data_IF_661142512283
#
_entry.id   IF_661142512283
#
_cell.length_a   1.000
_cell.length_b   1.000
_cell.length_c   1.000
_cell.angle_alpha   90.00
_cell.angle_beta   90.00
_cell.angle_gamma   90.00
#
_symmetry.space_group_name_H-M   'P 1'
#
loop_
_entity.id
_entity.type
_entity.pdbx_description
1 polymer ?
#
# COMPACT_ATOMS: atom_id res chain seq x y z
N UNK A 1 43.96 23.09 19.54
CA UNK A 1 42.56 22.93 19.63
C UNK A 1 41.50 23.84 18.96
N UNK A 2 40.33 23.02 18.05
CA UNK A 2 40.40 22.16 17.39
C UNK A 2 39.19 22.82 16.18
N UNK A 3 39.77 23.04 14.81
CA UNK A 3 38.69 23.38 14.10
C UNK A 3 38.15 22.29 13.20
N UNK A 4 37.85 21.09 13.64
CA UNK A 4 37.04 20.28 13.45
C UNK A 4 35.85 20.33 14.35
N UNK A 5 36.06 20.67 15.26
CA UNK A 5 34.86 20.43 16.58
C UNK A 5 34.10 21.81 16.14
N UNK A 6 34.48 22.93 15.82
CA UNK A 6 33.78 24.07 15.30
C UNK A 6 32.98 23.87 13.87
N UNK A 7 33.52 23.28 12.98
CA UNK A 7 33.05 22.26 11.73
C UNK A 7 31.61 21.84 12.01
N UNK A 8 32.14 21.04 12.85
CA UNK A 8 30.84 19.63 13.76
C UNK A 8 29.93 20.28 14.36
N UNK A 9 30.02 21.24 15.04
CA UNK A 9 28.96 22.00 15.76
C UNK A 9 28.44 22.92 14.91
N UNK A 10 28.43 23.44 13.57
CA UNK A 10 27.94 24.01 12.66
C UNK A 10 27.19 22.99 12.01
N UNK A 11 27.91 22.17 11.31
CA UNK A 11 27.28 20.86 10.30
C UNK A 11 26.12 20.43 11.24
N UNK A 12 26.46 20.12 12.66
CA UNK A 12 25.39 19.70 13.50
C UNK A 12 24.09 20.07 13.52
N UNK A 13 24.46 21.84 14.03
CA UNK A 13 23.42 22.85 13.98
C UNK A 13 22.69 23.30 12.80
N UNK A 14 22.92 23.06 11.25
CA UNK A 14 21.98 22.97 10.42
C UNK A 14 21.66 21.92 9.80
N UNK A 15 21.37 20.26 10.29
CA UNK A 15 20.59 19.51 10.25
C UNK A 15 19.79 19.16 11.44
N UNK A 16 19.90 20.02 12.13
CA UNK A 16 19.17 20.02 13.57
C UNK A 16 18.05 21.27 13.25
N UNK A 17 18.44 22.21 12.15
CA UNK A 17 17.44 23.64 11.59
C UNK A 17 16.73 23.01 10.43
N UNK A 18 16.88 21.88 9.80
CA UNK A 18 16.13 21.34 8.65
C UNK A 18 15.12 20.21 9.05
N UNK A 19 15.75 19.79 10.03
CA UNK A 19 14.34 18.68 10.92
C UNK A 19 13.40 19.45 12.00
N UNK A 20 13.88 21.05 11.86
CA UNK A 20 12.95 21.65 12.39
C UNK A 20 11.82 22.33 11.59
N UNK A 21 12.18 22.23 10.11
CA UNK A 21 11.31 22.56 9.58
C UNK A 21 10.36 21.95 8.99
N UNK A 22 10.95 20.35 9.36
CA UNK A 22 10.39 19.22 8.88
C UNK A 22 9.43 18.83 9.91
N UNK A 23 9.07 19.68 10.65
CA UNK A 23 8.05 19.81 11.67
C UNK A 23 6.99 20.77 12.05
N UNK A 24 7.72 22.04 11.83
CA UNK A 24 6.60 23.36 12.11
C UNK A 24 5.66 23.91 11.25
N UNK A 25 5.55 22.91 10.39
CA UNK A 25 4.51 23.20 9.53
C UNK A 25 3.72 21.61 8.95
N UNK A 26 3.53 21.10 10.14
CA UNK A 26 2.75 19.74 9.58
C UNK A 26 0.97 19.78 10.50
N UNK A 27 0.30 20.33 9.50
CA UNK A 27 -0.55 19.90 9.67
C UNK A 27 -0.88 19.15 7.89
N UNK A 28 -1.41 18.15 7.93
CA UNK A 28 -2.20 17.49 6.74
C UNK A 28 -0.92 17.08 5.61
N UNK A 29 -0.26 16.19 6.04
CA UNK A 29 1.05 15.08 4.39
C UNK A 29 0.59 14.00 3.45
N UNK A 30 -0.72 13.85 4.79
CA UNK A 30 -1.57 13.08 3.50
C UNK A 30 -2.31 13.06 3.13
N UNK A 31 -2.51 13.14 1.99
CA UNK A 31 -3.79 14.09 0.97
C UNK A 31 -5.18 13.04 1.81
N UNK A 32 -4.79 11.86 2.41
CA UNK A 32 -6.10 11.32 3.32
C UNK A 32 -6.48 12.12 4.27
N UNK A 33 -5.90 12.76 5.05
CA UNK A 33 -6.11 13.29 6.15
C UNK A 33 -7.10 14.29 6.35
N UNK A 34 -7.26 14.98 5.49
CA UNK A 34 -8.42 16.11 5.17
C UNK A 34 -9.80 15.72 5.26
N UNK A 35 -10.46 15.14 6.40
CA UNK A 35 -11.82 14.96 6.63
C UNK A 35 -12.67 16.10 5.18
N UNK A 36 -13.11 14.98 4.85
CA UNK A 36 -14.35 16.46 3.33
C UNK A 36 -15.26 17.21 4.68
N UNK A 37 -15.26 18.53 4.96
CA UNK A 37 -16.68 18.94 5.34
C UNK A 37 -18.06 18.50 5.39
N UNK A 38 -17.92 16.95 4.74
CA UNK A 38 -19.46 16.51 5.00
C UNK A 38 -18.80 15.09 5.68
N UNK A 39 -19.27 15.45 6.76
CA UNK A 39 -18.79 13.48 7.81
C UNK A 39 -20.17 14.02 8.45
N UNK A 40 -20.97 12.49 8.28
CA UNK A 40 -22.37 12.39 9.13
C UNK A 40 -21.81 12.33 10.66
N UNK A 41 -22.14 13.37 11.83
CA UNK A 41 -22.25 12.44 13.25
C UNK A 41 -21.17 12.24 13.65
N UNK A 42 -19.89 12.74 13.60
CA UNK A 42 -18.93 12.62 14.56
C UNK A 42 -18.93 12.44 16.25
N UNK A 43 -19.84 13.09 17.05
CA UNK A 43 -20.11 12.43 17.89
C UNK A 43 -20.55 11.33 18.46
N UNK A 44 -20.86 10.53 17.35
CA UNK A 44 -21.51 9.15 17.97
C UNK A 44 -20.28 8.16 17.73
N UNK A 45 -19.43 8.60 16.90
CA UNK A 45 -17.74 8.02 16.36
C UNK A 45 -16.79 8.32 17.97
N UNK A 46 -17.42 9.13 18.53
CA UNK A 46 -16.42 9.61 19.67
C UNK A 46 -15.62 8.69 20.59
N UNK A 47 -16.49 7.61 21.14
CA UNK A 47 -15.24 6.58 21.87
C UNK A 47 -14.56 5.73 20.78
N UNK A 48 -14.46 5.77 19.62
CA UNK A 48 -13.54 5.04 18.60
C UNK A 48 -13.23 6.30 17.26
N UNK A 49 -13.35 7.13 17.47
CA UNK A 49 -13.17 8.47 16.96
C UNK A 49 -11.19 8.26 16.92
N UNK A 50 -10.87 8.02 15.87
CA UNK A 50 -9.39 8.54 15.88
C UNK A 50 -8.81 9.80 15.40
N UNK A 51 -8.09 10.53 15.68
CA UNK A 51 -7.63 11.69 15.59
C UNK A 51 -6.44 11.69 15.12
N UNK A 52 -6.90 11.79 13.55
CA UNK A 52 -5.58 12.41 12.40
C UNK A 52 -3.90 12.89 13.22
N UNK A 53 -4.66 14.08 13.94
CA UNK A 53 -3.33 15.10 14.16
C UNK A 53 -2.53 14.21 15.77
N UNK A 54 -3.23 12.75 16.27
CA UNK A 54 -2.88 12.40 17.30
C UNK A 54 -1.65 11.17 16.50
N UNK A 55 -2.30 10.47 15.39
CA UNK A 55 -1.26 9.81 14.85
C UNK A 55 -0.26 10.97 14.17
N UNK A 56 -0.41 11.78 13.36
CA UNK A 56 0.60 12.88 13.26
C UNK A 56 1.73 13.09 14.36
N UNK A 57 1.12 13.33 15.56
CA UNK A 57 2.39 13.41 16.60
C UNK A 57 2.58 12.51 17.23
N UNK A 58 2.01 11.15 17.08
CA UNK A 58 2.72 10.37 17.30
C UNK A 58 3.84 9.70 16.42
N UNK A 59 3.49 9.32 15.49
CA UNK A 59 4.46 9.49 14.53
C UNK A 59 5.62 10.38 14.50
N UNK A 60 5.35 11.57 14.53
CA UNK A 60 6.36 12.80 15.10
C UNK A 60 6.91 12.08 15.76
N UNK A 61 6.37 12.18 17.05
CA UNK A 61 7.18 11.98 18.55
C UNK A 61 8.13 10.35 18.18
N UNK A 62 8.21 9.56 17.45
CA UNK A 62 8.94 8.46 17.36
C UNK A 62 10.00 9.04 16.47
N UNK A 63 9.52 9.84 15.17
CA UNK A 63 10.62 10.19 14.24
C UNK A 63 12.14 11.04 15.05
N UNK A 64 11.73 12.06 16.23
CA UNK A 64 12.48 12.44 16.84
C UNK A 64 13.22 11.66 17.97
N UNK A 65 12.69 10.33 18.45
CA UNK A 65 13.27 9.12 18.90
C UNK A 65 14.33 9.01 18.16
N UNK A 66 14.47 8.42 17.39
CA UNK A 66 15.01 7.05 16.34
C UNK A 66 16.20 8.01 15.85
N UNK A 67 15.85 10.12 15.50
CA UNK A 67 17.65 10.41 15.13
C UNK A 67 18.62 10.84 16.62
N UNK A 68 17.87 10.20 17.42
CA UNK A 68 18.83 10.48 19.02
C UNK A 68 19.21 8.60 19.41
N UNK A 69 17.97 7.93 19.26
CA UNK A 69 18.41 6.45 19.90
C UNK A 69 19.03 5.48 18.59
N UNK A 70 18.92 5.33 17.63
CA UNK A 70 19.47 4.63 16.68
C UNK A 70 20.03 5.05 15.85
N UNK A 71 21.94 4.23 16.11
CA UNK A 71 22.97 3.88 15.12
C UNK A 71 22.34 2.62 14.40
N UNK A 72 22.41 2.41 13.37
CA UNK A 72 22.90 1.06 12.66
C UNK A 72 23.51 0.67 13.81
N UNK A 73 23.33 -0.61 14.26
CA UNK A 73 24.41 -1.49 14.20
C UNK A 73 25.63 -1.78 12.77
N UNK A 74 26.93 -2.38 13.42
CA UNK A 74 27.28 -2.85 12.08
C UNK A 74 26.95 -4.24 11.87
N UNK A 75 25.74 -4.23 10.92
CA UNK A 75 25.06 -5.80 10.33
C UNK A 75 25.64 -5.45 9.14
N UNK A 76 26.78 -6.69 9.28
CA UNK A 76 26.68 -7.50 7.91
C UNK A 76 25.62 -7.95 6.72
N UNK A 77 25.56 -7.32 5.28
CA UNK A 77 24.38 -7.96 4.43
C UNK A 77 23.88 -9.48 4.82
N UNK A 78 24.93 -10.65 5.37
CA UNK A 78 24.62 -11.70 5.73
C UNK A 78 23.40 -11.76 6.99
N UNK A 79 23.99 -10.69 7.91
CA UNK A 79 23.22 -10.92 9.49
C UNK A 79 21.94 -10.40 8.86
N UNK A 80 21.64 -9.32 8.59
CA UNK A 80 20.09 -9.02 7.86
C UNK A 80 19.68 -9.53 7.21
N UNK A 81 19.93 -10.22 6.27
CA UNK A 81 19.63 -11.34 5.27
C UNK A 81 18.78 -12.41 6.11
N UNK A 82 19.88 -12.98 7.57
CA UNK A 82 19.76 -13.75 8.07
C UNK A 82 18.44 -13.44 9.02
N UNK A 83 18.42 -12.29 9.32
CA UNK A 83 17.20 -12.07 10.79
C UNK A 83 15.88 -11.45 9.40
N UNK A 84 15.87 -11.13 8.46
CA UNK A 84 14.89 -11.12 7.99
C UNK A 84 14.53 -12.33 7.63
N UNK A 85 15.24 -13.83 7.25
CA UNK A 85 14.33 -14.76 6.89
C UNK A 85 13.69 -15.10 8.35
N UNK A 86 14.08 -15.44 9.41
CA UNK A 86 13.90 -15.45 10.72
C UNK A 86 12.31 -14.80 11.19
N UNK A 87 12.34 -13.42 10.72
CA UNK A 87 11.32 -12.72 11.10
C UNK A 87 10.67 -13.28 9.94
N UNK A 88 10.54 -13.50 8.73
CA UNK A 88 9.62 -14.35 7.75
C UNK A 88 8.62 -15.35 8.51
N UNK A 89 9.83 -16.45 8.89
CA UNK A 89 9.06 -17.51 9.48
C UNK A 89 8.26 -17.40 11.00
N UNK A 90 8.41 -16.43 11.33
CA UNK A 90 7.67 -16.22 12.52
C UNK A 90 6.46 -15.95 12.17
N UNK A 91 6.19 -14.74 10.95
CA UNK A 91 4.63 -14.06 10.33
C UNK A 91 4.15 -15.61 9.79
N UNK A 92 5.22 -16.39 9.09
CA UNK A 92 4.57 -17.37 8.58
C UNK A 92 3.94 -18.28 9.51
N UNK A 93 4.41 -18.97 10.60
CA UNK A 93 4.10 -19.74 11.45
C UNK A 93 2.80 -18.98 12.81
N UNK A 94 2.73 -17.72 12.52
CA UNK A 94 1.85 -16.86 13.29
C UNK A 94 0.71 -17.05 12.12
N UNK A 95 0.55 -17.04 10.71
CA UNK A 95 -0.57 -17.25 9.83
C UNK A 95 -0.79 -18.73 9.71
N UNK A 96 -0.21 -19.45 10.19
CA UNK A 96 -0.34 -21.09 10.54
C UNK A 96 -1.42 -21.28 11.61
N UNK A 97 -0.87 -20.31 12.73
CA UNK A 97 -1.90 -20.40 13.88
C UNK A 97 -3.06 -19.94 13.83
N UNK A 98 -3.35 -18.61 13.24
CA UNK A 98 -4.58 -18.21 13.02
C UNK A 98 -5.38 -19.09 12.20
N UNK A 99 -4.90 -19.30 10.84
CA UNK A 99 -5.65 -20.75 10.10
C UNK A 99 -6.22 -21.89 11.13
N UNK A 100 -5.38 -22.39 11.55
CA UNK A 100 -5.49 -23.38 12.65
C UNK A 100 -6.79 -23.07 13.61
N UNK A 101 -6.73 -21.38 14.20
CA UNK A 101 -7.94 -21.17 15.28
C UNK A 101 -9.47 -21.48 14.25
N UNK A 102 -8.88 -20.92 12.92
CA UNK A 102 -10.32 -21.04 12.50
C UNK A 102 -10.59 -22.07 11.98
N UNK A 103 -9.64 -22.81 11.27
CA UNK A 103 -10.26 -24.52 11.04
C UNK A 103 -10.89 -25.39 12.92
N UNK A 104 -10.11 -25.22 13.92
CA UNK A 104 -10.69 -25.55 14.87
C UNK A 104 -12.00 -24.76 15.49
N UNK A 105 -12.43 -23.79 15.04
CA UNK A 105 -13.92 -23.36 15.45
C UNK A 105 -14.81 -23.66 14.31
N UNK A 106 -14.24 -23.79 13.22
CA UNK A 106 -15.69 -24.23 12.23
C UNK A 106 -16.15 -26.10 12.78
N UNK A 107 -15.45 -26.70 13.75
CA UNK A 107 -15.71 -28.11 13.67
C UNK A 107 -16.50 -28.47 14.83
N UNK A 108 -16.61 -27.61 15.87
CA UNK A 108 -17.30 -27.38 16.97
C UNK A 108 -16.79 -28.89 18.02
N UNK A 109 -15.95 -29.68 17.59
CA UNK A 109 -15.51 -31.00 18.25
C UNK A 109 -15.33 -30.08 19.64
N UNK A 110 -15.47 -30.89 20.99
CA UNK A 110 -15.36 -30.81 22.01
C UNK A 110 -13.53 -31.51 22.00
N UNK A 111 -13.11 -32.30 21.30
CA UNK A 111 -11.87 -32.19 21.09
C UNK A 111 -10.58 -31.33 20.46
N UNK A 112 -11.45 -30.72 19.48
CA UNK A 112 -11.23 -29.45 19.09
C UNK A 112 -10.67 -28.24 19.96
N UNK A 113 -10.84 -28.28 20.84
CA UNK A 113 -10.95 -26.77 22.07
C UNK A 113 -9.42 -27.35 22.43
N UNK A 114 -8.95 -27.89 22.57
CA UNK A 114 -7.30 -28.35 22.72
C UNK A 114 -6.46 -27.69 22.09
N UNK A 115 -6.77 -28.13 20.71
CA UNK A 115 -6.24 -27.55 18.99
C UNK A 115 -6.72 -25.96 19.21
N UNK A 116 -7.75 -25.67 19.69
CA UNK A 116 -7.90 -24.37 19.67
C UNK A 116 -6.72 -23.71 20.33
N UNK A 117 -7.08 -23.99 21.91
CA UNK A 117 -6.11 -23.35 22.86
C UNK A 117 -4.70 -23.37 21.87
N UNK A 118 -4.30 -24.27 21.92
CA UNK A 118 -3.00 -24.85 21.28
C UNK A 118 -2.35 -23.23 19.75
N UNK A 119 -3.24 -23.92 19.28
CA UNK A 119 -3.05 -22.29 18.32
C UNK A 119 -3.19 -20.80 18.63
N UNK A 120 -3.92 -20.99 19.76
CA UNK A 120 -3.97 -19.20 20.67
C UNK A 120 -3.04 -18.98 21.38
N UNK A 121 -2.20 -20.39 21.93
CA UNK A 121 -0.87 -19.91 22.80
C UNK A 121 0.11 -19.79 21.50
N UNK A 122 -0.04 -20.77 20.49
CA UNK A 122 1.50 -20.48 19.77
C UNK A 122 1.23 -19.08 18.63
N UNK A 123 0.03 -18.55 18.42
CA UNK A 123 -0.30 -17.16 18.03
C UNK A 123 0.18 -15.83 19.11
N UNK A 124 0.77 -16.58 20.15
CA UNK A 124 0.40 -15.46 21.38
C UNK A 124 2.11 -15.40 21.22
N UNK A 125 2.74 -16.77 21.43
CA UNK A 125 4.21 -16.92 20.96
C UNK A 125 4.62 -15.86 19.85
N UNK A 126 4.04 -15.93 19.05
CA UNK A 126 4.91 -15.50 17.64
C UNK A 126 4.74 -14.10 17.41
N UNK A 127 3.33 -13.03 17.98
CA UNK A 127 3.03 -11.99 18.57
C UNK A 127 4.19 -11.38 19.24
N UNK A 128 4.32 -12.32 20.42
CA UNK A 128 5.35 -11.57 21.39
C UNK A 128 7.06 -11.46 20.94
N UNK A 129 7.09 -12.15 20.02
CA UNK A 129 8.34 -12.23 19.43
C UNK A 129 8.71 -11.28 18.38
N UNK A 130 7.66 -11.05 17.50
CA UNK A 130 7.45 -10.14 16.02
C UNK A 130 7.44 -8.82 16.50
N UNK A 131 6.79 -8.57 18.30
CA UNK A 131 6.71 -7.33 18.51
C UNK A 131 8.34 -6.73 19.48
N UNK A 132 9.07 -7.86 20.11
CA UNK A 132 10.13 -7.52 20.20
C UNK A 132 11.06 -7.19 19.12
N UNK A 133 11.26 -7.82 18.29
CA UNK A 133 11.93 -7.86 16.76
C UNK A 133 11.89 -6.86 16.35
N UNK A 134 10.30 -6.11 16.07
CA UNK A 134 10.41 -4.87 15.32
C UNK A 134 10.72 -4.09 14.60
N UNK A 135 11.34 -3.50 15.71
CA UNK A 135 12.58 -1.89 15.44
C UNK A 135 13.73 -2.62 14.81
N UNK A 136 14.25 -3.54 14.92
CA UNK A 136 15.31 -4.33 13.98
C UNK A 136 14.96 -4.51 12.57
N UNK A 137 13.72 -5.12 12.84
CA UNK A 137 13.07 -5.26 11.29
C UNK A 137 12.61 -3.88 10.35
N UNK A 138 11.84 -2.94 11.34
CA UNK A 138 11.96 -1.97 10.30
C UNK A 138 13.47 -0.79 10.19
N UNK A 139 14.32 -1.29 10.81
CA UNK A 139 16.09 -0.62 10.56
C UNK A 139 16.36 -1.17 9.14
N UNK A 140 16.20 -2.52 9.09
CA UNK A 140 16.71 -2.99 7.86
C UNK A 140 16.04 -2.71 6.38
N UNK A 141 14.60 -2.85 6.74
CA UNK A 141 13.82 -2.70 5.86
C UNK A 141 14.28 -1.08 5.22
N UNK A 142 13.91 -0.07 6.01
CA UNK A 142 14.31 1.11 5.69
C UNK A 142 15.63 1.65 4.96
N UNK A 143 16.30 0.95 5.75
CA UNK A 143 18.18 0.84 4.63
C UNK A 143 17.73 -0.33 3.52
N UNK A 144 17.19 -1.09 3.22
CA UNK A 144 17.15 -1.64 1.92
C UNK A 144 16.02 -1.27 1.05
N UNK A 145 15.76 -0.34 1.64
CA UNK A 145 14.39 0.36 0.44
C UNK A 145 15.34 1.42 0.23
N UNK A 146 16.06 2.05 1.57
CA UNK A 146 17.11 3.59 0.90
C UNK A 146 17.91 3.20 -0.13
N UNK A 147 18.40 1.73 0.28
CA UNK A 147 19.45 1.29 -0.86
C UNK A 147 19.10 1.24 -2.40
N UNK A 148 18.14 0.48 -2.37
CA UNK A 148 17.33 0.19 -3.86
C UNK A 148 16.98 1.65 -4.46
N UNK A 149 16.43 2.21 -3.71
CA UNK A 149 15.90 3.66 -3.98
C UNK A 149 17.53 4.74 -4.77
N UNK A 150 18.38 4.52 -4.33
CA UNK A 150 19.89 5.06 -4.28
C UNK A 150 20.59 4.39 -5.72
N UNK A 151 20.15 3.44 -5.54
CA UNK A 151 20.86 2.69 -7.16
C UNK A 151 19.97 3.01 -8.52
N UNK A 152 18.43 3.26 -8.39
CA UNK A 152 17.39 3.94 -9.16
C UNK A 152 17.64 5.73 -9.25
N UNK A 153 18.95 6.11 -8.62
CA UNK A 153 19.34 6.95 -8.68
C UNK A 153 18.13 8.58 -7.94
N UNK A 154 17.23 8.28 -7.07
CA UNK A 154 16.69 8.93 -6.30
C UNK A 154 17.37 9.47 -5.40
N UNK A 155 18.51 9.22 -4.67
CA UNK A 155 19.46 9.99 -4.23
C UNK A 155 20.79 9.21 -3.66
N UNK A 156 20.90 9.63 -2.55
CA UNK A 156 22.38 9.01 -2.03
C UNK A 156 21.71 7.76 -0.85
N UNK A 157 21.91 6.63 -0.54
CA UNK A 157 21.80 6.03 0.82
C UNK A 157 21.58 6.91 2.12
N UNK A 158 22.37 7.41 2.56
CA UNK A 158 23.03 8.64 3.43
C UNK A 158 22.20 9.73 3.57
N UNK A 159 21.64 10.12 2.25
CA UNK A 159 21.42 11.60 2.44
C UNK A 159 19.53 11.78 1.61
N UNK A 160 19.30 10.90 1.13
CA UNK A 160 17.79 10.17 0.71
C UNK A 160 16.92 11.44 1.55
N UNK A 161 16.51 11.51 0.53
CA UNK A 161 15.32 12.81 0.67
C UNK A 161 13.73 12.61 -0.12
N UNK A 162 12.61 12.57 0.70
CA UNK A 162 12.44 12.53 1.95
C UNK A 162 13.05 11.40 2.73
N UNK A 163 13.49 10.73 3.98
CA UNK A 163 14.50 10.13 4.88
C UNK A 163 13.46 8.91 4.94
N UNK A 164 13.95 7.45 4.55
CA UNK A 164 13.09 5.88 4.35
C UNK A 164 12.73 5.73 5.72
N UNK A 165 11.73 6.54 6.90
CA UNK A 165 11.32 6.37 7.91
C UNK A 165 9.73 5.69 7.73
N UNK A 166 9.92 4.59 8.56
CA UNK A 166 8.65 3.93 8.86
C UNK A 166 8.35 2.89 9.96
N UNK A 167 7.42 2.79 10.44
CA UNK A 167 6.75 1.89 11.55
C UNK A 167 5.81 0.59 11.21
N UNK A 168 6.30 -0.29 11.87
CA UNK A 168 5.05 -1.45 11.69
C UNK A 168 4.25 -1.26 13.33
N UNK A 169 3.15 -0.57 12.38
CA UNK A 169 2.15 -0.06 13.28
C UNK A 169 0.66 -0.59 13.05
N UNK A 170 -0.38 -1.01 13.72
CA UNK A 170 -1.50 -1.44 12.90
C UNK A 170 -2.15 0.13 12.72
N UNK A 171 -2.42 0.60 11.52
CA UNK A 171 -3.04 1.68 10.80
C UNK A 171 -4.82 1.91 11.48
N UNK A 172 -4.79 3.23 11.69
CA UNK A 172 -6.66 3.53 11.70
C UNK A 172 -7.06 2.65 10.74
N UNK A 173 -8.53 2.34 11.02
CA UNK A 173 -9.53 1.77 10.02
C UNK A 173 -10.02 2.99 9.49
N UNK A 174 -10.11 3.06 7.92
CA UNK A 174 -10.10 4.22 7.01
C UNK A 174 -11.90 3.75 6.93
N UNK A 175 -13.05 4.70 7.16
CA UNK A 175 -14.33 4.83 6.70
C UNK A 175 -14.14 5.37 5.54
N UNK A 176 -14.95 4.97 4.69
CA UNK A 176 -15.15 5.69 3.04
C UNK A 176 -16.76 5.53 3.34
N UNK A 177 -17.27 7.15 2.92
CA UNK A 177 -18.71 7.27 2.59
C UNK A 177 -18.87 7.62 1.15
N UNK A 178 -19.87 7.17 0.18
CA UNK A 178 -20.65 7.33 -1.04
C UNK A 178 -21.70 7.25 -0.82
N UNK A 179 -22.61 8.46 -1.91
CA UNK A 179 -23.83 8.22 -2.00
C UNK A 179 -24.43 6.83 -2.61
N UNK A 180 -25.23 6.38 -2.19
CA UNK A 180 -26.06 5.00 -2.68
C UNK A 180 -26.60 4.70 -4.12
N UNK A 181 -26.85 6.42 -4.90
CA UNK A 181 -27.13 6.40 -6.03
C UNK A 181 -25.90 6.72 -7.03
N UNK A 182 -24.71 6.48 -6.72
CA UNK A 182 -23.39 6.77 -7.75
C UNK A 182 -22.75 6.33 -6.95
N UNK A 183 -21.69 5.68 -7.15
CA UNK A 183 -20.58 5.06 -6.57
C UNK A 183 -19.56 5.99 -6.99
N UNK A 184 -19.25 6.95 -6.18
CA UNK A 184 -18.28 7.79 -5.53
C UNK A 184 -17.89 8.50 -4.40
N UNK A 185 -16.65 8.21 -4.26
CA UNK A 185 -16.26 8.98 -2.77
C UNK A 185 -16.81 10.59 -2.34
N UNK A 186 -17.46 11.00 -1.20
CA UNK A 186 -18.32 11.75 -0.38
C UNK A 186 -17.15 12.22 0.74
N UNK A 187 -16.44 11.20 0.79
CA UNK A 187 -15.06 11.42 2.35
C UNK A 187 -14.64 10.35 2.71
N UNK A 188 -14.14 10.99 4.00
CA UNK A 188 -13.18 9.79 4.73
C UNK A 188 -13.35 10.49 5.81
N UNK A 189 -13.24 9.19 6.87
CA UNK A 189 -13.28 9.21 8.59
C UNK A 189 -12.16 8.37 8.60
N UNK A 190 -11.75 8.40 10.10
CA UNK A 190 -11.01 7.34 10.93
C UNK A 190 -11.44 6.62 11.94
N UNK A 191 -11.43 5.90 12.24
CA UNK A 191 -11.58 4.99 13.42
C UNK A 191 -10.58 4.31 14.11
N UNK A 192 -10.36 3.94 15.37
CA UNK A 192 -9.26 3.24 15.89
C UNK A 192 -8.51 1.90 15.26
N UNK A 193 -7.80 1.50 15.18
CA UNK A 193 -7.32 0.22 14.72
C UNK A 193 -8.11 -0.90 15.71
N UNK A 194 -8.29 -0.50 16.61
CA UNK A 194 -8.77 -2.02 17.61
C UNK A 194 -10.04 -2.17 17.53
N UNK A 195 -10.83 -1.27 16.83
CA UNK A 195 -11.98 -1.23 16.69
C UNK A 195 -12.79 -2.72 16.26
N UNK A 196 -13.38 -3.26 16.70
CA UNK A 196 -14.39 -4.81 16.55
C UNK A 196 -15.45 -4.38 15.40
N UNK A 197 -15.48 -6.42 14.91
CA UNK A 197 -15.91 -5.71 13.77
C UNK A 197 -17.28 -5.77 13.65
N UNK A 198 -18.16 -6.52 14.53
CA UNK A 198 -19.64 -6.38 14.70
C UNK A 198 -19.59 -4.91 15.22
N UNK A 199 -18.90 -3.85 15.53
CA UNK A 199 -19.00 -2.58 16.19
C UNK A 199 -19.12 -1.87 14.75
N UNK A 200 -18.51 -2.63 13.89
CA UNK A 200 -17.93 -1.60 12.69
C UNK A 200 -19.15 -1.96 11.81
N UNK A 201 -20.01 -3.12 12.02
CA UNK A 201 -21.37 -3.49 10.69
C UNK A 201 -22.37 -2.41 11.60
N UNK A 202 -22.72 -2.33 13.26
CA UNK A 202 -23.33 -1.14 13.92
C UNK A 202 -23.23 0.05 12.80
N UNK A 203 -22.41 0.69 13.08
CA UNK A 203 -21.69 1.69 12.37
C UNK A 203 -22.38 1.82 11.15
N UNK A 204 -22.00 1.20 10.24
CA UNK A 204 -22.15 0.89 8.97
C UNK A 204 -23.76 1.35 8.40
N UNK A 205 -24.65 0.55 9.06
CA UNK A 205 -25.77 0.27 8.94
C UNK A 205 -26.29 1.58 9.62
N UNK A 206 -26.11 1.70 10.65
CA UNK A 206 -26.69 3.03 11.54
C UNK A 206 -26.59 4.42 10.40
N UNK A 207 -25.30 4.56 9.74
CA UNK A 207 -24.85 5.90 8.65
C UNK A 207 -25.86 5.27 7.32
N UNK A 208 -26.09 4.32 7.23
CA UNK A 208 -26.77 4.33 5.83
C UNK A 208 -28.38 4.08 6.17
N UNK A 209 -28.84 3.49 7.51
CA UNK A 209 -30.33 4.16 7.81
C UNK A 209 -30.57 5.66 8.61
N UNK A 210 -29.56 6.50 9.14
CA UNK A 210 -30.46 7.60 9.52
C UNK A 210 -29.44 8.88 8.12
N UNK A 211 -28.85 8.91 7.31
CA UNK A 211 -28.08 9.48 6.66
C UNK A 211 -28.34 9.04 4.80
N UNK A 212 -28.97 7.97 4.35
CA UNK A 212 -29.00 7.35 3.12
C UNK A 212 -27.74 7.29 2.95
N UNK A 213 -26.33 6.90 3.23
CA UNK A 213 -25.36 6.72 2.71
C UNK A 213 -24.72 5.36 2.36
N UNK A 214 -24.39 5.21 1.24
CA UNK A 214 -23.10 3.52 1.59
C UNK A 214 -21.89 4.16 2.42
N UNK A 215 -21.32 3.27 3.42
CA UNK A 215 -20.35 3.24 4.48
C UNK A 215 -19.82 1.71 4.04
N UNK A 216 -18.12 1.89 4.31
CA UNK A 216 -17.29 0.60 4.19
C UNK A 216 -16.48 0.75 4.96
N UNK A 217 -16.05 0.37 6.07
CA UNK A 217 -15.02 0.16 6.69
C UNK A 217 -13.70 -0.69 6.33
N UNK A 218 -12.43 0.19 5.92
CA UNK A 218 -11.17 -0.97 5.36
C UNK A 218 -10.07 -1.12 5.92
N UNK A 219 -9.70 -1.74 6.11
CA UNK A 219 -7.84 -2.13 6.83
C UNK A 219 -7.13 -1.54 5.57
N UNK A 220 -6.14 -0.40 6.11
CA UNK A 220 -5.28 -0.08 4.82
C UNK A 220 -3.58 -0.92 5.43
N UNK A 221 -2.84 -1.33 4.13
CA UNK A 221 -1.64 -1.62 4.48
C UNK A 221 -1.09 -0.90 4.60
N UNK A 222 -0.99 0.41 4.54
CA UNK A 222 0.00 1.83 5.09
C UNK A 222 -1.01 2.77 4.78
N UNK A 223 -0.22 3.99 5.52
CA UNK A 223 -0.96 5.45 5.45
C UNK A 223 0.64 6.58 5.60
N UNK A 224 0.71 7.10 3.98
CA UNK A 224 2.10 7.99 4.42
C UNK A 224 1.93 9.42 4.66
N UNK A 225 1.69 8.90 6.74
CA UNK A 225 2.31 9.91 7.48
C UNK A 225 3.77 9.76 7.69
N UNK A 226 4.37 11.12 8.73
CA UNK A 226 5.87 11.16 8.65
C UNK A 226 6.19 10.62 9.85
N UNK A 227 6.79 9.20 10.51
CA UNK A 227 7.20 8.46 9.43
C UNK A 227 5.89 7.75 9.13
N UNK A 228 6.08 6.86 7.67
CA UNK A 228 4.79 6.36 7.38
C UNK A 228 4.35 5.21 7.97
N UNK A 229 2.99 4.89 8.56
CA UNK A 229 2.74 3.89 9.23
C UNK A 229 2.30 2.76 8.36
N UNK A 230 2.99 1.13 8.98
CA UNK A 230 2.55 0.07 7.82
C UNK A 230 2.12 -0.75 8.58
N UNK A 231 0.90 -1.79 8.14
CA UNK A 231 0.53 -2.96 8.69
C UNK A 231 1.48 -4.17 9.51
N UNK A 232 1.76 -4.26 10.48
CA UNK A 232 2.85 -5.09 11.11
C UNK A 232 2.14 -6.81 10.17
N UNK A 233 1.26 -6.97 10.70
CA UNK A 233 0.27 -7.88 9.87
C UNK A 233 0.55 -8.58 8.35
N UNK A 234 1.61 -8.24 7.74
CA UNK A 234 1.64 -8.68 6.43
C UNK A 234 0.93 -10.34 5.94
N UNK A 235 0.71 -10.22 4.81
CA UNK A 235 1.37 -11.59 3.40
C UNK A 235 2.27 -12.22 3.47
N UNK A 236 2.90 -11.34 3.47
CA UNK A 236 4.36 -11.80 2.87
C UNK A 236 5.39 -11.19 2.73
N UNK A 237 6.85 -11.21 2.86
CA UNK A 237 7.95 -10.12 2.94
C UNK A 237 7.63 -9.31 1.71
N UNK A 238 7.34 -9.32 0.40
CA UNK A 238 7.10 -8.71 -1.07
C UNK A 238 6.32 -7.81 -1.00
N UNK A 239 5.17 -7.78 -0.18
CA UNK A 239 4.23 -6.78 0.50
C UNK A 239 4.56 -5.65 1.03
N UNK A 240 5.59 -6.31 2.01
CA UNK A 240 5.99 -5.61 2.87
C UNK A 240 6.93 -4.18 2.06
N UNK A 241 7.76 -4.62 1.32
CA UNK A 241 8.27 -3.47 0.57
C UNK A 241 7.68 -2.94 -0.46
N UNK A 242 6.54 -3.57 -0.88
CA UNK A 242 5.78 -2.79 -1.52
C UNK A 242 5.30 -1.35 -0.82
N UNK A 243 4.37 -1.88 0.02
CA UNK A 243 3.51 -1.03 0.94
C UNK A 243 4.91 -0.03 1.21
N UNK A 244 5.83 -0.43 1.80
CA UNK A 244 6.88 0.49 2.42
C UNK A 244 7.27 1.62 1.61
N UNK A 245 7.89 1.34 0.10
CA UNK A 245 7.88 1.87 -1.22
C UNK A 245 6.47 2.90 -1.11
N UNK A 246 5.37 1.85 -1.41
CA UNK A 246 4.50 2.90 -1.91
C UNK A 246 4.46 4.12 -0.98
N UNK A 247 4.04 4.03 0.60
CA UNK A 247 3.93 4.86 1.39
C UNK A 247 4.69 6.14 1.11
N UNK A 248 6.63 5.61 1.01
CA UNK A 248 7.59 6.54 0.73
C UNK A 248 7.10 7.28 -0.12
N UNK A 249 6.90 6.85 -1.35
CA UNK A 249 6.54 7.77 -3.19
C UNK A 249 5.52 9.29 -2.97
N UNK A 250 4.62 8.17 -1.51
CA UNK A 250 3.36 9.37 -1.30
C UNK A 250 4.22 10.57 -0.59
N UNK A 251 5.37 10.38 -0.15
CA UNK A 251 6.08 11.62 1.19
C UNK A 251 6.90 12.46 -0.09
N UNK A 252 7.00 11.30 -1.21
CA UNK A 252 8.55 12.31 -2.07
C UNK A 252 7.31 12.98 -3.06
N UNK A 253 6.11 12.84 -3.73
CA UNK A 253 5.08 13.10 -4.63
C UNK A 253 4.71 14.59 -3.51
N UNK A 254 4.35 14.56 -2.35
CA UNK A 254 3.66 15.66 -1.71
C UNK A 254 4.68 16.98 -1.75
N UNK A 255 5.98 16.85 -2.47
CA UNK A 255 6.27 18.16 -2.52
C UNK A 255 6.55 18.65 -4.66
N UNK A 256 5.25 17.68 -5.40
CA UNK A 256 5.24 17.69 -6.38
C UNK A 256 3.85 17.94 -7.09
N UNK A 257 3.70 18.39 -8.45
CA UNK A 257 2.79 18.81 -8.73
C UNK A 257 1.30 17.43 -8.61
N UNK A 258 1.72 16.39 -8.72
CA UNK A 258 0.64 15.11 -8.74
C UNK A 258 0.55 14.84 -7.57
N UNK A 259 1.31 14.83 -5.79
CA UNK A 259 0.86 14.78 -4.61
C UNK A 259 0.18 16.48 -4.52
N UNK A 260 0.43 17.54 -4.45
CA UNK A 260 -0.01 18.50 -4.29
C UNK A 260 -1.53 18.78 -4.50
N UNK A 261 -1.91 18.43 -5.68
CA UNK A 261 -3.06 18.08 -6.47
C UNK A 261 -3.65 17.12 -6.04
N UNK A 262 -3.49 16.31 -5.50
CA UNK A 262 -4.01 14.95 -4.89
C UNK A 262 -6.00 15.00 -4.68
N UNK A 263 -6.00 15.59 -3.58
CA UNK A 263 -7.40 16.18 -3.38
C UNK A 263 -8.23 16.97 -4.62
N UNK A 264 -7.94 17.42 -5.22
CA UNK A 264 -8.42 18.25 -6.44
C UNK A 264 -9.54 17.45 -7.28
N UNK A 265 -9.29 16.25 -7.29
CA UNK A 265 -10.12 15.53 -8.31
C UNK A 265 -9.97 13.81 -7.91
N UNK A 266 -11.07 13.23 -7.86
CA UNK A 266 -11.03 11.83 -7.99
C UNK A 266 -10.09 11.25 -8.78
N UNK A 267 -10.52 11.90 -10.18
CA UNK A 267 -9.16 11.17 -11.51
C UNK A 267 -7.23 11.66 -10.82
N UNK A 268 -7.41 12.62 -10.25
CA UNK A 268 -5.79 13.25 -9.87
C UNK A 268 -5.23 12.23 -8.63
N UNK A 269 -6.84 11.96 -7.85
CA UNK A 269 -6.03 10.82 -7.12
C UNK A 269 -5.94 9.13 -7.13
N UNK A 270 -6.39 9.02 -8.40
CA UNK A 270 -6.86 7.94 -9.13
C UNK A 270 -5.29 7.32 -9.76
N UNK A 271 -4.55 8.78 -10.40
CA UNK A 271 -3.42 8.98 -10.77
C UNK A 271 -2.62 8.43 -9.61
N UNK A 272 -2.32 9.17 -8.92
CA UNK A 272 -1.54 9.13 -7.98
C UNK A 272 -1.40 7.87 -7.43
N UNK A 273 -2.81 7.23 -6.86
CA UNK A 273 -2.17 5.54 -6.01
C UNK A 273 -2.01 5.01 -7.08
N UNK A 274 -2.14 5.14 -8.53
CA UNK A 274 -1.88 4.08 -9.37
C UNK A 274 -0.24 4.20 -9.57
N UNK A 275 0.27 5.20 -9.56
CA UNK A 275 1.63 5.58 -9.59
C UNK A 275 2.41 5.01 -8.67
N UNK A 276 2.08 5.48 -7.21
CA UNK A 276 2.28 4.55 -6.33
C UNK A 276 2.38 3.20 -5.83
N UNK A 277 1.09 2.77 -6.60
CA UNK A 277 1.41 0.74 -6.51
C UNK A 277 2.58 0.88 -7.88
N UNK A 278 2.52 1.27 -9.09
CA UNK A 278 3.15 0.66 -9.85
C UNK A 278 5.02 0.88 -9.14
N UNK A 279 4.96 2.03 -8.41
CA UNK A 279 6.34 2.19 -7.67
C UNK A 279 7.05 1.15 -6.71
N UNK A 280 5.72 0.99 -5.60
CA UNK A 280 5.41 -0.10 -4.58
C UNK A 280 5.90 -1.23 -4.97
N UNK A 281 5.23 -1.79 -6.34
CA UNK A 281 5.50 -2.85 -7.05
C UNK A 281 6.74 -3.55 -7.52
N UNK A 282 7.35 -2.36 -8.25
CA UNK A 282 8.56 -2.74 -9.03
C UNK A 282 9.73 -2.86 -7.92
N UNK A 283 9.84 -1.56 -6.79
CA UNK A 283 10.83 -1.29 -5.95
C UNK A 283 10.80 -2.80 -5.07
N UNK A 284 9.50 -3.25 -4.30
CA UNK A 284 9.50 -4.44 -3.40
C UNK A 284 10.22 -5.60 -4.56
N UNK A 285 9.65 -5.80 -5.86
CA UNK A 285 9.90 -6.84 -6.62
C UNK A 285 11.53 -6.85 -6.74
N UNK A 286 12.02 -5.52 -6.95
CA UNK A 286 13.60 -5.51 -6.78
C UNK A 286 14.48 -5.91 -5.87
N UNK A 287 13.81 -5.35 -5.12
CA UNK A 287 14.84 -5.46 -3.58
C UNK A 287 14.73 -7.09 -2.92
N UNK A 288 13.54 -7.92 -3.44
CA UNK A 288 13.54 -9.53 -3.32
C UNK A 288 14.20 -9.82 -3.88
N UNK A 289 14.08 -9.73 -5.51
CA UNK A 289 14.78 -10.27 -6.21
C UNK A 289 16.60 -10.54 -5.88
N UNK A 290 17.12 -9.12 -5.35
CA UNK A 290 18.27 -8.74 -5.09
C UNK A 290 18.88 -10.10 -3.68
N UNK A 291 17.88 -9.73 -2.61
CA UNK A 291 18.27 -10.46 -1.45
C UNK A 291 17.72 -12.07 -1.15
N UNK A 292 16.56 -11.64 -1.47
CA UNK A 292 15.23 -12.53 -0.96
C UNK A 292 14.73 -13.51 -2.37
N UNK A 293 15.32 -14.11 -2.94
CA UNK A 293 14.44 -14.59 -4.10
C UNK A 293 14.20 -15.47 -3.85
N UNK A 294 14.69 -16.51 -3.36
CA UNK A 294 13.90 -17.92 -2.41
C UNK A 294 12.54 -17.65 -2.04
N UNK A 295 12.54 -16.57 -1.56
CA UNK A 295 11.06 -16.48 -0.44
C UNK A 295 9.92 -15.62 -1.62
N UNK A 296 10.46 -15.26 -2.71
CA UNK A 296 9.67 -14.67 -3.59
C UNK A 296 8.34 -15.80 -3.79
N UNK A 297 7.21 -15.86 -3.29
CA UNK A 297 5.77 -16.30 -3.80
C UNK A 297 5.05 -15.85 -4.87
N UNK A 298 5.07 -14.71 -4.93
CA UNK A 298 4.27 -13.54 -6.14
C UNK A 298 4.59 -13.53 -7.79
N UNK A 299 3.59 -13.38 -8.38
CA UNK A 299 4.63 -13.62 -9.84
C UNK A 299 5.25 -11.95 -9.98
N UNK A 300 5.79 -11.86 -10.90
CA UNK A 300 6.05 -10.56 -11.57
C UNK A 300 5.29 -9.59 -11.67
N UNK A 301 5.61 -7.99 -10.86
CA UNK A 301 4.24 -6.82 -11.27
C UNK A 301 4.31 -6.94 -13.27
N UNK A 302 3.36 -6.32 -13.33
CA UNK A 302 2.61 -6.59 -15.03
C UNK A 302 3.30 -5.54 -15.61
N UNK A 303 3.89 -4.58 -14.97
CA UNK A 303 4.84 -3.33 -15.83
C UNK A 303 6.44 -3.55 -15.31
N UNK A 304 6.81 -4.41 -14.86
CA UNK A 304 7.89 -5.05 -14.32
C UNK A 304 8.96 -4.59 -15.47
N UNK A 305 9.86 -3.63 -16.09
CA UNK A 305 11.01 -4.02 -17.02
C UNK A 305 11.95 -5.18 -16.44
N UNK A 306 12.68 -6.23 -17.20
CA UNK A 306 13.49 -7.35 -16.92
C UNK A 306 14.46 -6.12 -16.10
N UNK A 307 15.13 -7.01 -14.93
CA UNK A 307 15.86 -6.38 -14.37
C UNK A 307 17.35 -7.20 -15.06
N UNK A 308 18.16 -6.64 -15.27
CA UNK A 308 19.71 -7.36 -16.08
C UNK A 308 19.83 -8.10 -15.01
N UNK A 309 20.32 -9.63 -15.34
CA UNK A 309 20.77 -10.43 -14.53
C UNK A 309 22.29 -9.55 -13.76
N UNK A 310 22.26 -9.42 -12.45
CA UNK A 310 23.72 -9.87 -12.01
C UNK A 310 24.18 -11.10 -12.56
N UNK A 311 25.25 -11.11 -13.05
CA UNK A 311 25.89 -11.81 -13.52
C UNK A 311 26.29 -13.06 -12.24
N UNK A 312 25.70 -14.15 -12.10
CA UNK A 312 25.74 -15.44 -10.92
C UNK A 312 25.84 -16.75 -11.97
N UNK A 313 26.80 -17.59 -11.68
CA UNK A 313 27.41 -18.57 -12.60
C UNK A 313 25.97 -19.42 -13.21
N UNK A 314 26.13 -19.82 -14.20
CA UNK A 314 25.34 -20.55 -15.18
C UNK A 314 24.83 -21.87 -14.34
N UNK A 315 24.11 -22.61 -13.73
CA UNK A 315 23.62 -23.75 -13.81
C UNK A 315 22.40 -23.73 -12.83
N UNK A 316 20.94 -23.65 -13.88
CA UNK A 316 19.83 -23.93 -13.56
C UNK A 316 18.79 -23.65 -13.88
N UNK A 317 18.43 -23.94 -15.56
CA UNK A 317 17.32 -23.48 -15.68
C UNK A 317 15.98 -24.27 -15.66
N UNK A 318 15.17 -23.53 -15.53
CA UNK A 318 13.33 -24.51 -15.32
C UNK A 318 12.28 -23.75 -15.12
N UNK A 319 11.29 -23.34 -16.39
CA UNK A 319 10.11 -23.03 -16.44
C UNK A 319 9.60 -21.75 -15.58
N UNK A 320 9.60 -20.03 -16.27
CA UNK A 320 8.86 -19.08 -15.69
C UNK A 320 7.08 -19.78 -16.15
N UNK A 321 6.04 -19.81 -15.58
CA UNK A 321 5.16 -19.28 -16.16
C UNK A 321 3.98 -18.70 -14.94
N UNK A 322 3.91 -17.28 -15.64
CA UNK A 322 2.60 -15.77 -15.59
C UNK A 322 1.84 -16.45 -14.70
N UNK A 323 1.68 -14.99 -13.36
CA UNK A 323 0.52 -15.08 -12.70
C UNK A 323 0.32 -14.28 -12.09
N UNK A 324 0.15 -12.76 -12.24
CA UNK A 324 -0.88 -11.88 -12.13
C UNK A 324 -0.62 -11.33 -10.35
N UNK A 325 -0.54 -9.62 -10.40
CA UNK A 325 -0.07 -9.44 -9.04
C UNK A 325 -1.41 -8.43 -8.20
N UNK A 326 -2.20 -9.50 -7.53
CA UNK A 326 -2.87 -8.46 -6.56
C UNK A 326 -2.94 -9.18 -4.86
N UNK A 327 -3.11 -8.41 -4.29
CA UNK A 327 -2.88 -9.50 -2.50
C UNK A 327 -3.97 -9.80 -2.44
N UNK A 328 -4.21 -11.30 -2.62
CA UNK A 328 -5.18 -12.02 -2.08
C UNK A 328 -4.35 -13.00 -1.54
N UNK A 329 -5.22 -14.11 -0.35
CA UNK A 329 -4.67 -15.10 0.09
C UNK A 329 -4.38 -16.32 -1.17
N UNK A 330 -3.26 -17.42 -0.65
CA UNK A 330 -3.43 -18.14 -1.83
C UNK A 330 -4.43 -19.01 -2.63
N UNK A 331 -4.51 -18.64 -3.80
CA UNK A 331 -5.86 -18.76 -4.39
C UNK A 331 -5.71 -20.41 -4.74
N UNK A 332 -7.14 -20.83 -4.21
CA UNK A 332 -7.36 -22.13 -4.42
C UNK A 332 -7.44 -22.43 -5.95
N UNK A 333 -6.55 -23.41 -6.42
CA UNK A 333 -6.61 -24.22 -7.60
C UNK A 333 -8.33 -23.96 -8.46
N UNK A 334 -8.43 -23.31 -9.24
CA UNK A 334 -9.75 -23.13 -9.67
C UNK A 334 -9.91 -21.95 -10.93
N UNK A 335 -10.56 -21.94 -11.72
CA UNK A 335 -10.78 -21.08 -12.90
C UNK A 335 -11.42 -19.79 -12.55
N UNK A 336 -11.54 -19.49 -11.33
CA UNK A 336 -12.26 -18.02 -11.09
C UNK A 336 -10.89 -16.96 -10.87
N UNK A 337 -11.66 -16.18 -11.99
CA UNK A 337 -11.25 -14.83 -11.94
C UNK A 337 -11.13 -13.91 -11.07
N UNK A 338 -10.75 -13.75 -9.81
CA UNK A 338 -11.76 -12.51 -8.97
C UNK A 338 -11.27 -11.26 -9.35
N UNK A 339 -10.72 -10.75 -9.84
CA UNK A 339 -10.58 -9.48 -10.45
C UNK A 339 -11.62 -9.27 -11.91
N UNK A 340 -11.97 -10.33 -12.35
CA UNK A 340 -12.99 -10.23 -14.01
C UNK A 340 -14.25 -10.29 -12.69
N UNK A 341 -14.22 -11.24 -11.88
CA UNK A 341 -15.30 -11.34 -11.29
C UNK A 341 -16.01 -9.63 -10.46
N UNK A 342 -14.95 -9.05 -9.84
CA UNK A 342 -15.10 -7.42 -9.29
C UNK A 342 -15.20 -6.66 -10.36
N UNK A 343 -14.88 -6.92 -11.36
CA UNK A 343 -14.60 -5.75 -12.72
C UNK A 343 -16.37 -5.95 -13.15
N UNK A 344 -17.02 -7.05 -13.51
CA UNK A 344 -18.18 -7.55 -14.17
C UNK A 344 -19.14 -6.79 -12.92
N UNK A 345 -19.14 -7.07 -11.68
CA UNK A 345 -19.75 -6.61 -10.54
C UNK A 345 -19.75 -4.74 -10.71
N UNK A 346 -18.68 -4.50 -10.66
CA UNK A 346 -18.37 -2.84 -10.88
C UNK A 346 -19.28 -2.27 -12.17
N UNK A 347 -19.05 -3.05 -12.75
CA UNK A 347 -19.53 -2.56 -14.31
C UNK A 347 -21.04 -2.48 -14.44
N UNK A 348 -22.51 -4.19 -13.20
CA UNK A 348 -23.43 -4.06 -13.50
C UNK A 348 -23.71 -3.15 -12.57
N UNK A 349 -23.28 -2.72 -11.62
CA UNK A 349 -23.88 -2.37 -10.44
C UNK A 349 -23.73 -1.02 -10.70
N UNK A 350 -22.53 -0.05 -11.54
CA UNK A 350 -23.01 1.08 -12.40
C UNK A 350 -24.29 1.40 -13.72
N UNK A 351 -24.39 0.19 -14.17
CA UNK A 351 -25.41 0.34 -14.86
C UNK A 351 -27.32 -0.07 -14.24
N UNK A 352 -26.97 -0.01 -12.89
CA UNK A 352 -28.48 -0.51 -12.46
C UNK A 352 -28.76 0.98 -11.39
N UNK A 353 -27.40 1.96 -11.02
CA UNK A 353 -27.67 2.64 -10.71
C UNK A 353 -27.73 3.90 -11.47
N UNK A 354 -27.30 3.93 -12.83
CA UNK A 354 -27.77 4.64 -13.79
C UNK A 354 -29.28 4.65 -14.15
N UNK A 355 -29.60 3.67 -13.85
CA UNK A 355 -30.88 3.24 -14.04
C UNK A 355 -32.13 3.90 -13.04
N UNK A 356 -31.16 4.07 -12.05
CA UNK A 356 -32.11 4.45 -10.46
C UNK A 356 -32.75 3.25 -9.75
N UNK A 357 -32.19 2.37 -9.91
CA UNK A 357 -32.73 0.84 -9.52
C UNK A 357 -31.47 0.88 -7.70
N UNK A 358 -31.68 1.64 -6.99
CA UNK A 358 -30.33 1.63 -6.29
C UNK A 358 -30.49 -0.16 -5.50
N UNK A 359 -31.67 -0.36 -4.63
CA UNK A 359 -31.91 -1.48 -4.18
C UNK A 359 -31.95 -3.03 -4.99
N UNK A 360 -31.83 -2.64 -6.21
CA UNK A 360 -31.64 -3.64 -6.95
C UNK A 360 -29.87 -4.24 -7.02
N UNK A 361 -29.18 -2.84 -7.02
CA UNK A 361 -27.73 -2.73 -7.12
C UNK A 361 -27.12 -3.53 -6.33
N UNK A 362 -27.47 -3.50 -5.21
CA UNK A 362 -27.41 -3.48 -3.70
C UNK A 362 -27.50 -4.61 -3.71
N UNK A 363 -28.58 -5.34 -4.34
CA UNK A 363 -28.90 -6.39 -3.64
C UNK A 363 -28.11 -7.73 -5.22
N UNK A 364 -27.85 -7.46 -6.00
CA UNK A 364 -27.06 -7.49 -7.24
C UNK A 364 -25.52 -7.47 -6.44
N UNK A 365 -25.27 -6.72 -6.16
CA UNK A 365 -23.85 -6.46 -5.17
C UNK A 365 -23.35 -7.48 -3.74
N UNK A 366 -24.45 -7.82 -2.78
CA UNK A 366 -24.67 -8.64 -2.13
C UNK A 366 -24.70 -10.19 -2.52
N UNK A 367 -25.14 -10.34 -3.95
CA UNK A 367 -25.33 -11.59 -4.17
C UNK A 367 -24.20 -12.24 -4.92
N UNK A 368 -23.37 -11.42 -5.87
CA UNK A 368 -22.09 -10.86 -6.01
C UNK A 368 -20.63 -11.56 -5.04
N UNK A 369 -21.20 -10.90 -3.56
CA UNK A 369 -19.94 -11.22 -2.56
C UNK A 369 -20.52 -12.62 -2.00
N UNK A 370 -21.46 -13.33 -1.68
CA UNK A 370 -21.73 -14.29 -1.37
C UNK A 370 -20.67 -15.55 -2.39
N UNK A 371 -21.10 -14.94 -4.18
CA UNK A 371 -20.21 -15.80 -5.03
C UNK A 371 -18.68 -15.59 -5.11
N UNK A 372 -18.10 -14.58 -4.82
CA UNK A 372 -17.12 -14.47 -4.20
C UNK A 372 -16.44 -15.05 -3.29
N UNK A 373 -16.78 -14.98 -2.11
CA UNK A 373 -17.06 -15.66 -0.66
C UNK A 373 -16.53 -17.17 -1.02
N UNK A 374 -18.03 -17.89 -1.38
CA UNK A 374 -17.83 -18.98 -1.87
C UNK A 374 -16.72 -20.01 -3.05
N UNK A 375 -15.63 -18.95 -3.47
CA UNK A 375 -14.59 -19.49 -4.34
C UNK A 375 -13.11 -18.98 -3.02
N UNK A 376 -13.08 -18.53 -1.96
CA UNK A 376 -12.45 -18.30 -1.11
C UNK A 376 -12.22 -17.11 -0.78
N UNK A 377 -12.37 -15.82 -1.38
CA UNK A 377 -12.29 -14.45 -1.23
C UNK A 377 -13.18 -13.93 -0.04
N UNK A 378 -12.51 -14.03 0.94
CA UNK A 378 -13.48 -13.73 2.02
C UNK A 378 -13.65 -11.76 1.77
N UNK A 379 -14.86 -11.41 1.32
CA UNK A 379 -15.45 -9.83 1.23
C UNK A 379 -16.30 -9.96 2.70
N UNK A 380 -16.16 -9.24 3.18
CA UNK A 380 -17.00 -8.84 4.57
C UNK A 380 -18.35 -8.08 4.40
N UNK A 381 -17.68 -6.95 3.09
CA UNK A 381 -19.24 -6.10 2.79
C UNK A 381 -18.90 -5.11 1.41
N UNK A 382 -19.78 -5.50 0.16
CA UNK A 382 -19.88 -4.96 -0.89
C UNK A 382 -20.87 -4.19 -1.21
N UNK A 383 -19.98 -3.07 -1.52
CA UNK A 383 -22.10 -2.07 -1.61
C UNK A 383 -20.90 -0.44 -2.31
N UNK A 384 -21.38 0.50 -2.47
CA UNK A 384 -20.98 1.54 -3.35
C UNK A 384 -19.53 2.05 -2.74
N UNK A 385 -19.96 2.33 -1.27
CA UNK A 385 -18.44 2.97 -0.77
C UNK A 385 -17.21 2.19 -0.50
N UNK A 386 -17.26 0.31 -0.57
CA UNK A 386 -16.25 -0.13 -1.16
C UNK A 386 -15.69 -0.36 -2.39
N UNK A 387 -16.80 0.07 -3.12
CA UNK A 387 -16.35 0.27 -4.78
C UNK A 387 -15.61 1.44 -5.37
N UNK A 388 -16.07 2.18 -3.98
CA UNK A 388 -15.73 3.95 -4.08
C UNK A 388 -14.00 4.10 -3.61
N UNK A 389 -13.77 2.95 -2.75
CA UNK A 389 -12.63 2.97 -1.52
C UNK A 389 -11.46 2.37 -2.63
N UNK A 390 -11.99 0.95 -3.05
CA UNK A 390 -11.00 0.42 -3.98
C UNK A 390 -10.69 0.42 -5.61
N UNK A 391 -11.69 0.99 -6.13
CA UNK A 391 -11.66 2.01 -7.43
C UNK A 391 -10.46 3.32 -7.60
N UNK A 392 -10.01 3.47 -6.73
CA UNK A 392 -9.20 4.63 -6.84
C UNK A 392 -7.86 3.64 -7.42
N UNK A 393 -7.78 2.47 -7.07
CA UNK A 393 -6.40 1.87 -7.24
C UNK A 393 -7.09 1.24 -8.61
N UNK A 394 -6.46 1.81 -9.84
CA UNK A 394 -6.79 1.66 -11.32
C UNK A 394 -6.52 0.68 -11.82
N UNK A 395 -5.59 0.09 -11.01
CA UNK A 395 -5.01 -1.07 -11.61
C UNK A 395 -5.89 -2.83 -11.16
N UNK A 396 -6.84 -1.76 -10.09
CA UNK A 396 -7.49 -3.46 -9.13
C UNK A 396 -8.87 -3.15 -10.20
N UNK A 397 -9.12 -4.66 -10.08
CA UNK A 397 -10.79 -5.46 -10.52
C UNK A 397 -11.67 -4.45 -9.83
N UNK A 398 -11.56 -3.63 -8.63
CA UNK A 398 -12.83 -2.83 -8.47
C UNK A 398 -13.20 -1.41 -9.16
N UNK A 399 -11.90 -1.07 -9.88
CA UNK A 399 -12.10 0.05 -10.93
C UNK A 399 -12.59 0.12 -12.18
N UNK A 400 -13.56 1.04 -12.67
CA UNK A 400 -14.04 1.22 -13.64
C UNK A 400 -13.01 2.04 -14.94
N UNK A 401 -12.03 2.65 -14.19
CA UNK A 401 -11.15 3.51 -14.87
C UNK A 401 -10.60 2.85 -15.91
N UNK A 402 -9.82 3.98 -16.87
CA UNK A 402 -9.15 3.65 -18.24
C UNK A 402 -7.71 4.16 -17.71
N UNK A 403 -7.39 4.59 -16.53
CA UNK A 403 -6.03 5.50 -16.41
C UNK A 403 -5.19 4.20 -15.95
N UNK A 404 -5.55 3.17 -15.17
CA UNK A 404 -4.76 2.03 -15.44
C UNK A 404 -3.74 1.66 -16.12
N UNK A 405 -4.64 1.08 -17.24
CA UNK A 405 -3.37 0.60 -18.24
C UNK A 405 -3.12 1.69 -19.18
N UNK A 406 -3.51 3.25 -19.47
CA UNK A 406 -2.67 4.39 -19.49
C UNK A 406 -1.27 4.30 -18.96
N UNK A 407 -1.38 4.12 -17.58
CA UNK A 407 -0.17 4.63 -16.86
C UNK A 407 0.87 3.32 -16.65
N UNK A 408 0.18 1.96 -17.20
CA UNK A 408 0.75 0.53 -17.29
C UNK A 408 1.73 1.22 -18.13
N UNK A 409 0.76 1.36 -19.41
CA UNK A 409 1.62 1.70 -20.69
C UNK A 409 2.73 2.67 -20.45
N UNK A 410 2.49 3.91 -20.37
CA UNK A 410 3.39 4.89 -20.19
C UNK A 410 4.43 4.36 -19.22
N UNK A 411 4.59 3.62 -17.94
CA UNK A 411 5.45 2.57 -17.52
C UNK A 411 6.35 2.06 -18.15
N UNK A 412 5.51 1.22 -19.35
CA UNK A 412 6.13 0.22 -20.15
C UNK A 412 7.24 1.02 -20.77
N UNK A 413 6.83 2.03 -21.58
CA UNK A 413 7.58 3.04 -22.50
C UNK A 413 8.33 3.78 -21.87
N UNK A 414 8.18 3.92 -20.47
CA UNK A 414 9.58 4.97 -20.20
C UNK A 414 10.79 3.44 -19.53
N UNK A 415 12.04 4.04 -19.80
CA UNK A 415 13.23 3.53 -20.43
C UNK A 415 13.58 2.79 -19.14
N UNK A 416 12.94 3.28 -17.68
CA UNK A 416 13.14 3.38 -16.53
C UNK A 416 12.25 3.72 -15.71
N UNK A 417 12.27 3.22 -14.18
CA UNK A 417 11.44 3.57 -13.03
C UNK A 417 11.69 5.07 -12.56
N UNK A 418 12.56 5.37 -12.88
CA UNK A 418 13.14 7.01 -12.51
C UNK A 418 12.73 7.36 -13.47
N UNK A 419 12.87 7.57 -14.79
CA UNK A 419 12.49 8.69 -15.61
C UNK A 419 10.57 8.52 -15.62
N UNK A 420 10.42 7.35 -15.38
CA UNK A 420 8.78 7.08 -15.09
C UNK A 420 8.06 8.04 -14.28
N UNK A 421 8.85 7.87 -13.23
CA UNK A 421 8.40 8.71 -11.78
C UNK A 421 8.92 10.47 -11.92
N UNK A 422 9.94 10.33 -12.63
CA UNK A 422 9.82 12.41 -13.15
C UNK A 422 9.16 12.79 -13.44
N UNK A 423 8.64 11.93 -15.13
CA UNK A 423 7.34 12.22 -15.88
C UNK A 423 6.13 12.21 -15.12
N UNK A 424 5.81 11.29 -14.22
CA UNK A 424 4.31 11.14 -13.30
C UNK A 424 4.17 12.28 -12.42
N UNK A 425 5.51 12.75 -11.75
CA UNK A 425 5.51 13.48 -10.43
C UNK A 425 4.65 14.85 -11.24
N UNK A 426 4.89 15.29 -12.55
CA UNK A 426 4.56 16.50 -12.74
C UNK A 426 2.75 16.54 -13.41
N UNK A 427 2.03 15.65 -12.83
CA UNK A 427 0.98 15.50 -13.65
C UNK A 427 0.25 16.02 -12.55
N UNK A 428 -0.48 17.19 -13.43
CA UNK A 428 -1.39 18.13 -12.55
C UNK A 428 -3.22 18.12 -13.42
N UNK A 429 -3.32 17.06 -14.47
CA UNK A 429 -5.05 16.85 -14.88
C UNK A 429 -4.27 15.92 -15.99
N UNK A 430 -5.47 15.07 -15.99
CA UNK A 430 -5.01 14.06 -16.92
C UNK A 430 -4.63 14.44 -18.35
N UNK A 431 -4.77 15.45 -19.35
CA UNK A 431 -4.47 15.63 -20.65
C UNK A 431 -2.87 15.62 -20.11
N UNK A 432 -2.27 15.86 -19.03
CA UNK A 432 -0.73 15.94 -19.20
C UNK A 432 -0.04 14.60 -19.25
N UNK A 433 -0.85 13.99 -18.60
CA UNK A 433 -0.75 12.12 -18.78
C UNK A 433 -0.77 11.33 -20.04
N UNK A 434 -1.50 11.96 -20.73
CA UNK A 434 -2.19 11.84 -22.26
C UNK A 434 -1.13 12.46 -23.04
N UNK A 435 -0.68 13.53 -22.83
CA UNK A 435 0.84 13.99 -23.67
C UNK A 435 2.10 13.63 -23.50
N UNK A 436 2.08 13.06 -22.20
CA UNK A 436 3.47 12.36 -22.19
C UNK A 436 3.11 10.83 -22.77
N UNK A 437 1.86 10.38 -22.50
CA UNK A 437 1.92 8.86 -23.32
C UNK A 437 2.13 8.87 -24.48
N UNK A 438 1.60 10.38 -25.27
CA UNK A 438 1.85 9.95 -26.57
C UNK A 438 3.54 10.45 -27.02
N UNK A 439 4.08 11.37 -26.44
CA UNK A 439 4.81 11.71 -26.43
C UNK A 439 6.10 10.33 -26.49
N UNK A 440 5.98 9.71 -26.00
CA UNK A 440 6.18 8.18 -25.35
C UNK A 440 6.28 7.07 -26.54
N UNK A 441 4.87 7.04 -26.83
CA UNK A 441 4.52 6.51 -28.01
C UNK A 441 5.02 6.92 -29.43
N UNK A 442 5.59 7.87 -29.64
CA UNK A 442 6.38 8.64 -30.51
C UNK A 442 7.76 8.09 -30.77
N UNK A 443 8.39 8.60 -29.25
CA UNK A 443 9.83 7.69 -29.04
C UNK A 443 10.23 6.81 -29.20
N UNK A 444 8.87 6.01 -28.96
CA UNK A 444 9.34 4.13 -29.31
C UNK A 444 9.28 3.79 -30.65
N UNK A 445 7.71 4.59 -31.33
CA UNK A 445 8.21 4.59 -32.95
C UNK A 445 9.54 4.84 -33.37
N UNK A 446 10.06 6.21 -33.34
CA UNK A 446 11.21 6.39 -33.84
C UNK A 446 12.66 5.62 -33.26
N UNK A 447 12.69 5.08 -32.24
CA UNK A 447 13.47 4.04 -32.10
C UNK A 447 13.17 2.83 -33.12
N UNK A 448 12.51 2.11 -32.85
CA UNK A 448 11.92 1.07 -34.07
C UNK A 448 12.06 1.24 -35.31
N UNK A 449 11.73 2.31 -36.09
CA UNK A 449 12.12 2.45 -37.48
C UNK A 449 13.84 2.44 -38.08
N UNK A 450 14.09 2.91 -36.71
CA UNK A 450 15.97 3.52 -37.41
C UNK A 450 16.46 4.53 -37.65
N UNK A 451 17.24 4.90 -37.83
CA UNK A 451 17.95 6.20 -38.76
C UNK A 451 17.57 5.85 -40.22
N UNK A 452 17.04 6.06 -40.61
CA UNK A 452 17.34 6.07 -42.79
C UNK A 452 18.55 6.03 -43.06
N UNK A 453 19.58 4.91 -43.34
CA UNK A 453 20.41 5.04 -43.60
C UNK A 453 21.13 5.81 -45.49
N UNK A 454 19.99 6.07 -45.53
CA UNK A 454 20.03 7.36 -46.68
C UNK A 454 20.10 8.90 -46.22
N UNK A 455 21.49 9.45 -46.45
CA UNK A 455 22.10 10.51 -46.24
C UNK A 455 23.87 10.69 -46.37
#
# INVERSE_FOLDING_TARGET
MNGKWRAARILLGLRLHWWLILFSVVPSFAPVLRPDPFIPDLARLEPWRYSVAQLELDAAGHALERLFTQRPGAWTDRNRQEFVRVYTSHLEARRQANAGIWQAGLRLDPFDYVNLHRHHADRLEEDAWLARHRTEMELIVQFEVAEELARLGFGDVHRMFPPVLFRLVHPPILVTYSPRDVIRTMGFTYVRPDTPWDQADTYENMVQDEHNLSVHLSRVGGIATYPTSVQPLIPDLEYLYEVVAHEWIHTWLVFRPLGIRYLQSEELRTINETVATIFGEEVGRRIMLRHYRDLIRRPPPNVMLPVQPVEMNEQEEGTATTADSDVATPEPEGDFNFRAAMRETRLETDRLLAEGLIEDAEAYMETRRQYINAHGYFIRKLNQAYFAFHGTYATSGGSASDLGPILEELRRLSPDLRTFMDTAADFSNRSRLEQALDAARHTAEWQSQGPSRDG
#
